data_IF_678136265959
#
_entry.id   IF_678136265959
#
_cell.length_a   1.000
_cell.length_b   1.000
_cell.length_c   1.000
_cell.angle_alpha   90.00
_cell.angle_beta   90.00
_cell.angle_gamma   90.00
#
_symmetry.space_group_name_H-M   'P 1'
#
loop_
_entity.id
_entity.type
_entity.pdbx_description
1 polymer ?
#
# COMPACT_ATOMS: atom_id res chain seq x y z
N UNK A 1 54.27 25.81 17.72
CA UNK A 1 52.99 25.42 19.09
C UNK A 1 52.12 25.85 18.70
N UNK A 2 50.83 24.59 18.44
CA UNK A 2 49.55 25.01 18.64
C UNK A 2 48.59 25.11 17.09
N UNK A 3 48.57 24.01 16.36
CA UNK A 3 47.18 24.40 15.39
C UNK A 3 45.92 24.05 15.93
N UNK A 4 45.22 24.68 15.42
CA UNK A 4 43.78 24.91 16.20
C UNK A 4 43.35 23.48 15.63
N UNK A 5 42.94 22.28 16.40
CA UNK A 5 42.20 20.95 15.96
C UNK A 5 40.86 21.15 15.51
N UNK A 6 40.30 21.59 14.38
CA UNK A 6 38.90 21.50 14.18
C UNK A 6 37.78 20.70 15.35
N UNK A 7 36.90 21.11 15.16
CA UNK A 7 35.84 20.35 16.31
C UNK A 7 35.79 19.11 15.81
N UNK A 8 36.55 18.15 16.17
CA UNK A 8 35.49 16.58 16.11
C UNK A 8 34.19 16.16 15.94
N UNK A 9 33.51 15.68 15.11
CA UNK A 9 32.58 14.73 15.28
C UNK A 9 31.24 15.67 15.86
N UNK A 10 30.60 16.31 14.76
CA UNK A 10 29.30 16.01 15.10
C UNK A 10 28.87 14.82 13.92
N UNK A 11 28.99 14.23 15.11
CA UNK A 11 28.49 12.24 14.21
C UNK A 11 27.40 12.77 14.60
N UNK A 12 26.58 12.83 13.50
CA UNK A 12 25.20 12.72 13.86
C UNK A 12 24.76 11.33 14.14
N UNK A 13 23.28 11.11 15.12
CA UNK A 13 22.78 10.14 15.43
C UNK A 13 21.64 9.72 14.67
N UNK A 14 21.63 8.39 14.20
CA UNK A 14 20.21 8.07 14.13
C UNK A 14 19.48 7.69 15.24
N UNK A 15 18.30 8.00 15.07
CA UNK A 15 17.18 7.08 15.92
C UNK A 15 16.71 6.33 15.22
N UNK A 16 16.15 5.34 14.86
CA UNK A 16 15.13 4.61 14.23
C UNK A 16 14.06 4.23 15.09
N UNK A 17 12.82 4.83 14.59
CA UNK A 17 11.21 4.42 15.20
C UNK A 17 10.43 3.31 14.74
N UNK A 18 10.29 2.24 15.64
CA UNK A 18 10.05 1.23 15.06
C UNK A 18 8.32 1.02 14.84
N UNK A 19 8.06 2.01 15.30
CA UNK A 19 6.58 2.28 14.89
C UNK A 19 5.97 3.10 13.38
N UNK A 20 6.93 3.76 13.32
CA UNK A 20 6.67 4.57 11.94
C UNK A 20 6.43 3.99 11.36
N UNK A 21 6.50 2.82 10.58
CA UNK A 21 5.93 2.58 9.86
C UNK A 21 4.46 2.16 9.44
N UNK A 22 4.08 1.43 10.78
CA UNK A 22 2.85 0.92 11.25
C UNK A 22 1.89 1.81 11.36
N UNK A 23 2.21 3.66 11.86
CA UNK A 23 1.43 4.63 12.23
C UNK A 23 0.94 5.29 10.56
N UNK A 24 2.06 5.23 9.53
CA UNK A 24 2.20 6.02 8.61
C UNK A 24 1.05 4.99 7.59
N UNK A 25 1.47 3.27 7.59
CA UNK A 25 0.21 2.74 7.45
C UNK A 25 -1.42 2.54 7.53
N UNK A 26 -1.27 3.10 9.27
CA UNK A 26 -2.76 3.27 9.92
C UNK A 26 -3.36 4.69 9.13
N UNK A 27 -2.46 5.80 8.73
CA UNK A 27 -3.24 6.65 8.29
C UNK A 27 -3.04 6.49 7.18
N UNK A 28 -2.29 5.85 5.99
CA UNK A 28 -3.09 5.48 4.55
C UNK A 28 -4.11 4.61 4.45
N UNK A 29 -4.63 3.86 5.81
CA UNK A 29 -5.52 2.99 5.38
C UNK A 29 -7.04 4.18 5.51
N UNK A 30 -6.81 5.20 6.61
CA UNK A 30 -7.85 5.74 7.02
C UNK A 30 -8.34 7.57 5.89
N UNK A 31 -7.05 7.28 5.17
CA UNK A 31 -7.14 8.29 3.68
C UNK A 31 -7.90 7.36 3.04
N UNK A 32 -7.70 6.09 3.03
CA UNK A 32 -8.40 5.23 2.44
C UNK A 32 -9.91 5.19 2.35
N UNK A 33 -10.45 5.28 3.88
CA UNK A 33 -11.65 4.82 3.98
C UNK A 33 -12.28 5.77 4.12
N UNK A 34 -11.68 7.13 3.94
CA UNK A 34 -12.26 8.63 4.05
C UNK A 34 -12.62 9.60 2.32
N UNK A 35 -12.21 8.56 1.64
CA UNK A 35 -11.43 8.75 0.04
C UNK A 35 -10.90 9.67 -0.54
N UNK A 36 -10.08 9.54 1.07
CA UNK A 36 -8.76 11.13 0.45
C UNK A 36 -7.47 10.79 -0.39
N UNK A 37 -7.21 11.81 -1.47
CA UNK A 37 -6.13 11.83 -2.30
C UNK A 37 -6.22 10.15 -3.15
N UNK A 38 -7.12 9.37 -3.13
CA UNK A 38 -7.80 7.56 -3.78
C UNK A 38 -7.53 8.49 -5.09
N UNK A 39 -6.90 7.52 -5.87
CA UNK A 39 -6.15 8.05 -7.17
C UNK A 39 -6.66 7.01 -8.50
N UNK A 40 -7.08 5.43 -7.77
CA UNK A 40 -7.89 4.64 -8.76
C UNK A 40 -9.40 4.01 -7.80
N UNK A 41 -10.15 3.54 -8.84
CA UNK A 41 -11.36 2.89 -7.76
C UNK A 41 -10.92 1.84 -8.57
N UNK A 42 -11.17 0.37 -8.01
CA UNK A 42 -10.71 -1.22 -8.30
C UNK A 42 -12.43 -1.59 -8.37
N UNK A 43 -12.91 -2.35 -9.87
CA UNK A 43 -14.20 -2.65 -9.81
C UNK A 43 -13.44 -4.11 -9.81
N UNK A 44 -14.63 -5.07 -8.81
CA UNK A 44 -14.28 -6.08 -8.58
C UNK A 44 -15.74 -6.88 -8.03
N UNK A 45 -15.72 -7.27 -9.14
CA UNK A 45 -17.31 -8.30 -9.13
C UNK A 45 -18.73 -7.07 -9.19
N UNK A 46 -18.19 -5.86 -9.41
CA UNK A 46 -19.28 -4.73 -9.66
C UNK A 46 -19.60 -3.81 -8.36
N UNK A 47 -18.51 -4.19 -7.78
CA UNK A 47 -18.47 -3.44 -6.28
C UNK A 47 -17.05 -2.55 -6.29
N UNK A 48 -17.19 -1.15 -6.25
CA UNK A 48 -16.10 -0.18 -6.19
C UNK A 48 -15.34 0.10 -5.06
N UNK A 49 -14.07 -0.07 -5.47
CA UNK A 49 -13.17 0.32 -4.07
C UNK A 49 -11.92 0.98 -4.35
N UNK A 50 -12.15 2.43 -3.29
CA UNK A 50 -11.16 3.38 -3.38
C UNK A 50 -9.76 2.88 -3.07
N UNK A 51 -8.74 3.49 -3.91
CA UNK A 51 -7.15 2.63 -3.09
C UNK A 51 -6.65 4.21 -3.51
N UNK A 52 -5.36 3.86 -3.00
CA UNK A 52 -3.84 4.51 -3.55
C UNK A 52 -2.82 3.45 -4.55
N UNK A 53 -3.08 4.29 -5.46
CA UNK A 53 -1.78 3.24 -6.88
C UNK A 53 -0.33 3.09 -5.62
N UNK A 54 -0.14 4.11 -5.11
CA UNK A 54 1.63 3.97 -4.78
C UNK A 54 0.85 2.59 -3.38
N UNK A 55 0.38 2.74 -2.69
CA UNK A 55 0.07 1.10 -1.86
C UNK A 55 -0.02 0.14 -2.54
N UNK A 56 -0.82 0.11 -3.71
CA UNK A 56 -1.34 -0.96 -4.77
C UNK A 56 0.06 -1.28 -5.18
N UNK A 57 0.90 -0.73 -5.91
CA UNK A 57 2.09 -1.04 -6.52
C UNK A 57 3.43 -1.19 -5.41
N UNK A 58 3.60 -0.81 -4.27
CA UNK A 58 4.44 -1.76 -3.38
C UNK A 58 3.96 -2.52 -3.05
N UNK A 59 2.78 -3.41 -3.05
CA UNK A 59 2.42 -4.83 -2.25
C UNK A 59 2.18 -5.31 -3.45
N UNK A 60 2.14 -5.10 -5.01
CA UNK A 60 1.99 -5.91 -5.62
C UNK A 60 2.46 -5.90 -6.78
N UNK A 61 3.37 -6.54 -7.64
CA UNK A 61 4.30 -6.81 -8.93
C UNK A 61 2.96 -6.40 -10.38
N UNK A 62 1.75 -6.93 -9.97
CA UNK A 62 0.61 -7.05 -11.21
C UNK A 62 0.14 -5.82 -11.09
N UNK A 63 -0.16 -4.95 -9.56
CA UNK A 63 -0.20 -3.78 -10.10
C UNK A 63 0.97 -2.61 -10.31
N UNK A 64 1.92 -2.98 -9.96
CA UNK A 64 3.12 -2.44 -10.85
C UNK A 64 2.89 -2.49 -12.14
N UNK A 65 3.16 -3.71 -12.73
CA UNK A 65 3.31 -3.70 -14.19
C UNK A 65 1.75 -2.93 -14.69
N UNK A 66 0.67 -3.14 -14.58
CA UNK A 66 -0.53 -2.40 -14.59
C UNK A 66 -0.23 -0.83 -14.76
N UNK A 67 0.13 -0.52 -13.65
CA UNK A 67 -0.15 1.29 -13.20
C UNK A 67 1.37 1.93 -14.15
N UNK A 68 2.38 0.97 -14.34
CA UNK A 68 3.51 1.47 -14.97
C UNK A 68 3.48 1.21 -16.52
N UNK A 69 2.90 0.44 -16.77
CA UNK A 69 2.26 -0.08 -18.78
C UNK A 69 1.66 0.55 -19.44
N UNK A 70 0.64 1.29 -18.58
CA UNK A 70 -0.39 2.73 -18.78
C UNK A 70 0.16 3.63 -18.73
N UNK A 71 1.30 3.99 -18.59
CA UNK A 71 2.20 5.28 -18.48
C UNK A 71 1.59 6.55 -18.14
N UNK A 72 0.85 6.56 -16.99
CA UNK A 72 0.25 8.15 -16.60
C UNK A 72 -1.19 8.55 -16.53
N UNK A 73 -1.52 7.72 -18.16
CA UNK A 73 -2.98 8.70 -18.36
C UNK A 73 -4.21 7.41 -17.52
N UNK A 74 -4.87 8.20 -16.68
CA UNK A 74 -6.27 8.51 -16.45
C UNK A 74 -6.81 7.35 -15.99
N UNK A 75 -5.60 6.01 -15.75
CA UNK A 75 -6.89 5.04 -14.98
C UNK A 75 -7.09 5.26 -13.73
N UNK A 76 -8.23 6.10 -13.61
CA UNK A 76 -8.77 6.02 -12.34
C UNK A 76 -9.91 5.14 -12.03
N UNK A 77 -9.72 3.99 -13.06
CA UNK A 77 -10.92 3.24 -12.87
C UNK A 77 -10.55 1.92 -13.43
N UNK A 78 -9.98 0.53 -12.88
CA UNK A 78 -9.12 -0.72 -12.83
C UNK A 78 -10.22 -1.64 -12.97
N UNK A 79 -11.60 -2.39 -13.72
CA UNK A 79 -11.80 -3.95 -13.58
C UNK A 79 -11.00 -4.72 -13.72
N UNK A 80 -11.29 -5.73 -12.43
CA UNK A 80 -10.22 -6.86 -12.14
C UNK A 80 -11.96 -8.03 -12.49
N UNK A 81 -11.43 -8.94 -13.10
CA UNK A 81 -12.20 -10.02 -13.54
C UNK A 81 -12.89 -10.39 -12.32
N UNK A 82 -14.22 -10.96 -12.82
CA UNK A 82 -15.34 -11.05 -12.25
C UNK A 82 -14.99 -12.69 -11.99
N UNK A 83 -15.02 -12.94 -10.72
CA UNK A 83 -15.23 -14.79 -10.67
C UNK A 83 -15.02 -15.00 -9.18
N UNK A 84 -14.63 -15.92 -8.36
CA UNK A 84 -15.16 -16.43 -6.81
C UNK A 84 -13.95 -16.04 -6.12
N UNK A 85 -12.69 -15.42 -6.97
CA UNK A 85 -11.37 -14.45 -6.75
C UNK A 85 -11.46 -13.20 -6.31
N UNK A 86 -12.72 -12.47 -6.91
CA UNK A 86 -13.64 -11.39 -6.56
C UNK A 86 -13.52 -11.24 -5.44
N UNK A 87 -14.28 -12.33 -4.65
CA UNK A 87 -14.75 -12.48 -3.44
C UNK A 87 -13.39 -12.24 -2.40
N UNK A 88 -12.03 -12.51 -3.13
CA UNK A 88 -11.25 -12.93 -2.34
C UNK A 88 -9.98 -11.45 -2.41
N UNK A 89 -10.48 -10.44 -2.98
CA UNK A 89 -9.44 -9.60 -3.60
C UNK A 89 -10.11 -8.02 -2.21
N UNK A 90 -11.64 -7.88 -1.99
CA UNK A 90 -11.30 -7.19 -0.22
C UNK A 90 -10.40 -7.61 0.92
N UNK A 91 -10.43 -8.63 1.03
CA UNK A 91 -9.70 -9.23 1.98
C UNK A 91 -7.83 -9.02 1.69
N UNK A 92 -7.63 -9.15 0.94
CA UNK A 92 -6.43 -9.10 0.16
C UNK A 92 -6.40 -7.34 0.01
N UNK A 93 -7.07 -6.34 0.06
CA UNK A 93 -6.79 -4.82 -0.31
C UNK A 93 -6.72 -4.46 1.08
N UNK A 94 -7.44 -5.09 2.18
CA UNK A 94 -7.52 -4.85 3.15
C UNK A 94 -5.84 -5.12 3.93
N UNK A 95 -5.92 -6.45 3.77
CA UNK A 95 -4.47 -6.81 3.90
C UNK A 95 -3.07 -5.64 3.02
N UNK A 96 -3.47 -5.03 2.50
CA UNK A 96 -2.37 -4.24 1.73
C UNK A 96 -2.34 -2.55 3.13
N UNK A 97 -3.37 -2.56 3.65
CA UNK A 97 -3.39 -1.25 4.04
C UNK A 97 -3.37 -1.70 5.84
N UNK A 98 -3.22 -2.53 5.99
CA UNK A 98 -3.34 -3.75 7.79
C UNK A 98 -2.62 -4.14 8.14
N UNK A 99 -2.03 -4.95 6.90
CA UNK A 99 -0.70 -6.09 7.67
C UNK A 99 -1.40 -7.32 7.86
N UNK A 100 -2.74 -7.20 7.94
CA UNK A 100 -3.66 -8.34 8.49
C UNK A 100 -4.72 -8.99 8.15
N UNK A 101 -4.12 -10.33 6.78
CA UNK A 101 -5.15 -11.04 5.97
C UNK A 101 -6.33 -12.21 6.78
N UNK A 102 -7.31 -11.79 6.52
CA UNK A 102 -8.34 -12.64 7.68
C UNK A 102 -8.84 -13.65 6.60
N UNK A 103 -8.24 -14.93 6.92
CA UNK A 103 -8.42 -15.95 6.01
C UNK A 103 -9.80 -16.74 6.62
N UNK A 104 -10.50 -17.57 6.06
CA UNK A 104 -11.79 -18.13 6.24
C UNK A 104 -11.36 -19.60 5.23
N UNK A 105 -12.12 -20.79 5.74
CA UNK A 105 -11.95 -22.33 5.30
C UNK A 105 -12.67 -22.05 3.82
N UNK A 106 -13.76 -20.57 3.66
CA UNK A 106 -14.58 -20.15 2.86
C UNK A 106 -13.88 -19.73 1.49
N UNK A 107 -12.63 -18.80 1.86
CA UNK A 107 -11.55 -17.91 1.04
C UNK A 107 -10.04 -18.53 0.78
N UNK A 108 -9.91 -19.46 1.85
CA UNK A 108 -8.67 -20.14 1.38
C UNK A 108 -8.86 -21.66 2.17
N UNK A 109 -8.98 -22.91 0.93
CA UNK A 109 -9.25 -23.90 1.27
C UNK A 109 -7.94 -24.44 2.18
N UNK A 110 -8.07 -25.41 3.00
CA UNK A 110 -7.00 -25.53 3.74
C UNK A 110 -5.73 -26.29 2.99
N UNK A 111 -4.85 -25.76 2.86
CA UNK A 111 -3.36 -27.03 2.08
C UNK A 111 -3.40 -28.36 2.68
#
# INVERSE_FOLDING_TARGET
MGSPAAPEGALGYVREFTRHSSDVLGNLNELRLRGILTDVTLLVGGQPLRAHKAVLIACSGFFYSIFRGRAGVGVDVLSLPGGPEARGFAPLLDFMYTSRLRLSPATAPAV
#
